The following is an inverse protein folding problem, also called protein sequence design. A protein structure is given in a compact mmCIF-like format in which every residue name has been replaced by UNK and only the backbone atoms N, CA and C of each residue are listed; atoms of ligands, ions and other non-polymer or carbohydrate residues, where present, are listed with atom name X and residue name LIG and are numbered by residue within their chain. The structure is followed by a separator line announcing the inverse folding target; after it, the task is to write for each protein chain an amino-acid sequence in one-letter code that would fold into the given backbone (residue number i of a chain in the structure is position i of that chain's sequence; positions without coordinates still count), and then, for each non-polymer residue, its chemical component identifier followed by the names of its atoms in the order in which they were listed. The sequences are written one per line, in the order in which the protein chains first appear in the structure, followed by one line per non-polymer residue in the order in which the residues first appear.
data_IF_390050824355
#
_entry.id   IF_390050824355
#
_cell.length_a   1.000
_cell.length_b   1.000
_cell.length_c   1.000
_cell.angle_alpha   90.00
_cell.angle_beta   90.00
_cell.angle_gamma   90.00
#
_symmetry.space_group_name_H-M   'P 1'
#
loop_
_entity.id
_entity.type
_entity.pdbx_description
1 polymer ?
#
# COMPACT_ATOMS: atom_id res chain seq x y z
N UNK A 1 14.78 -5.56 6.88
CA UNK A 1 13.76 -6.91 6.99
C UNK A 1 12.58 -7.02 6.36
N UNK A 2 12.58 -7.93 5.26
CA UNK A 2 11.49 -8.26 4.02
C UNK A 2 10.24 -8.92 5.23
N UNK A 3 9.36 -7.60 5.95
CA UNK A 3 8.50 -7.85 6.30
C UNK A 3 7.76 -8.92 5.64
N UNK A 4 6.92 -9.82 6.01
CA UNK A 4 5.77 -10.59 5.23
C UNK A 4 4.79 -10.08 4.99
N UNK A 5 4.28 -9.68 4.03
CA UNK A 5 2.75 -8.53 3.54
C UNK A 5 1.27 -9.64 4.18
N UNK A 6 0.46 -9.38 5.45
CA UNK A 6 -0.63 -9.90 5.67
C UNK A 6 -1.97 -9.17 5.94
N UNK A 7 -2.75 -10.02 5.92
CA UNK A 7 -3.86 -9.46 5.97
C UNK A 7 -4.31 -7.69 6.88
N UNK A 8 -4.53 -7.04 6.45
CA UNK A 8 -4.54 -5.85 7.15
C UNK A 8 -2.94 -5.02 6.88
N UNK A 9 -2.25 -5.23 6.39
CA UNK A 9 -1.19 -4.10 6.16
C UNK A 9 -1.24 -3.43 4.79
N UNK A 10 -1.56 -2.26 5.08
CA UNK A 10 -1.32 -1.04 4.29
C UNK A 10 -0.38 -1.43 2.95
N UNK A 11 -0.48 -1.37 1.98
CA UNK A 11 0.05 -1.85 0.97
C UNK A 11 0.23 -0.83 -0.05
N UNK A 12 1.68 -0.78 -1.10
CA UNK A 12 1.21 -0.39 -2.57
C UNK A 12 1.17 -1.04 -3.63
N UNK A 13 0.28 -1.19 -4.30
CA UNK A 13 0.77 -1.92 -5.16
C UNK A 13 0.23 -1.24 -6.58
N UNK A 14 0.79 -2.57 -7.69
CA UNK A 14 0.88 -1.39 -9.22
C UNK A 14 -0.23 -2.85 -9.72
N UNK A 15 -1.17 -2.16 -10.96
CA UNK A 15 -1.73 -2.97 -11.97
C UNK A 15 -0.21 -3.47 -12.92
N UNK A 16 -0.20 -4.57 -13.34
CA UNK A 16 0.32 -4.96 -14.73
C UNK A 16 0.36 -4.60 -15.52
N UNK A 17 -0.77 -3.95 -16.13
CA UNK A 17 -1.77 -3.55 -17.64
C UNK A 17 -0.93 -2.17 -18.28
N UNK A 18 -1.24 -1.43 -17.01
CA UNK A 18 -1.23 -0.19 -17.25
C UNK A 18 -0.43 0.51 -15.80
N UNK A 19 0.47 0.12 -15.32
CA UNK A 19 1.46 0.42 -14.05
C UNK A 19 0.86 1.28 -13.21
N UNK A 20 -0.46 1.77 -12.93
CA UNK A 20 -1.32 2.37 -12.10
C UNK A 20 -0.78 1.59 -10.55
N UNK A 21 -0.48 2.77 -10.00
CA UNK A 21 0.02 2.59 -8.30
C UNK A 21 -1.41 2.85 -7.53
N UNK A 22 -1.98 1.86 -6.85
CA UNK A 22 -2.67 1.97 -5.63
C UNK A 22 -1.96 1.92 -4.52
N UNK A 23 -2.96 2.35 -3.76
CA UNK A 23 -2.90 2.03 -1.90
C UNK A 23 -3.79 1.76 -1.18
N UNK A 24 -3.94 1.31 -0.19
CA UNK A 24 -5.02 0.65 0.57
C UNK A 24 -4.56 -0.74 1.80
N UNK A 25 -5.52 -1.03 2.61
CA UNK A 25 -5.41 -2.54 3.30
C UNK A 25 -5.66 -3.56 2.50
N UNK A 26 -4.71 -4.89 2.95
CA UNK A 26 -4.53 -5.79 1.30
C UNK A 26 -5.06 -6.70 2.21
N UNK A 27 -5.74 -7.56 1.86
CA UNK A 27 -6.44 -9.09 1.81
C UNK A 27 -6.33 -9.67 0.44
N UNK A 28 -5.74 -11.31 0.88
CA UNK A 28 -5.96 -11.50 -0.07
C UNK A 28 -6.72 -12.93 0.19
N UNK A 29 -7.43 -13.59 -0.60
CA UNK A 29 -8.08 -15.12 -0.50
C UNK A 29 -8.60 -15.60 -2.21
N UNK A 30 -8.50 -17.18 -2.08
CA UNK A 30 -8.51 -17.82 -3.34
C UNK A 30 -8.07 -16.82 -4.42
N UNK A 31 -6.80 -16.53 -4.74
CA UNK A 31 -5.99 -16.23 -5.65
C UNK A 31 -6.84 -14.62 -6.04
N UNK A 32 -7.19 -14.19 -4.91
CA UNK A 32 -7.97 -12.67 -5.50
C UNK A 32 -7.34 -11.73 -4.42
N UNK A 33 -7.22 -10.68 -4.70
CA UNK A 33 -6.17 -9.36 -3.78
C UNK A 33 -7.50 -8.27 -3.93
N UNK A 34 -7.74 -7.97 -3.02
CA UNK A 34 -8.60 -7.12 -2.15
C UNK A 34 -7.68 -5.87 -1.75
N UNK A 35 -8.11 -4.42 -2.13
CA UNK A 35 -7.63 -3.24 -1.65
C UNK A 35 -8.41 -2.53 -1.08
N UNK A 36 -8.77 -2.37 0.03
CA UNK A 36 -9.61 -1.21 0.81
C UNK A 36 -8.99 -0.16 1.01
N UNK A 37 -9.48 0.66 0.16
CA UNK A 37 -9.09 2.33 0.89
C UNK A 37 -10.32 3.00 1.65
N UNK A 38 -9.86 3.81 2.41
CA UNK A 38 -10.63 4.32 3.71
C UNK A 38 -11.66 4.57 3.06
N UNK A 39 -12.07 5.33 2.33
CA UNK A 39 -13.13 6.05 2.14
C UNK A 39 -13.51 5.97 0.28
N UNK A 40 -13.02 4.63 -0.39
CA UNK A 40 -13.87 4.06 -1.78
C UNK A 40 -14.56 2.60 -1.39
N UNK A 41 -14.70 2.36 -2.76
CA UNK A 41 -15.18 0.92 -2.59
C UNK A 41 -13.59 -0.12 -2.85
N UNK A 42 -14.10 -1.00 -2.33
CA UNK A 42 -12.75 -2.03 -2.46
C UNK A 42 -12.20 -2.32 -4.19
N UNK A 43 -11.09 -2.30 -3.99
CA UNK A 43 -11.09 -2.89 -5.40
C UNK A 43 -10.22 -4.30 -5.08
N UNK A 44 -10.91 -5.00 -6.23
CA UNK A 44 -10.77 -6.35 -6.33
C UNK A 44 -9.80 -6.77 -7.84
N UNK A 45 -8.54 -7.52 -7.68
CA UNK A 45 -7.82 -8.13 -8.54
C UNK A 45 -7.32 -9.48 -8.49
N UNK A 46 -7.20 -9.69 -9.87
CA UNK A 46 -6.69 -10.79 -9.71
C UNK A 46 -4.97 -11.30 -9.20
N UNK A 47 -4.47 -11.91 -8.29
CA UNK A 47 -2.97 -11.91 -8.31
C UNK A 47 -2.24 -12.04 -9.30
N UNK A 48 -2.76 -12.30 -10.22
CA UNK A 48 -1.76 -12.42 -11.55
C UNK A 48 -1.75 -10.99 -12.40
N UNK A 49 -2.63 -10.15 -12.07
CA UNK A 49 -3.11 -8.86 -12.55
C UNK A 49 -2.41 -7.50 -12.23
N UNK A 50 -1.52 -7.93 -9.91
CA UNK A 50 -1.36 -6.91 -9.35
C UNK A 50 0.06 -7.33 -9.14
N UNK A 51 1.39 -6.58 -9.18
CA UNK A 51 2.54 -6.63 -8.52
C UNK A 51 2.43 -5.97 -6.73
N UNK A 52 2.74 -6.70 -5.83
CA UNK A 52 2.69 -5.91 -4.55
C UNK A 52 4.21 -5.18 -3.99
N UNK A 53 4.35 -3.78 -4.55
CA UNK A 53 5.39 -3.05 -4.08
C UNK A 53 6.21 -3.41 -2.79
N UNK A 54 5.45 -2.96 -2.05
CA UNK A 54 5.97 -3.45 -0.51
C UNK A 54 4.50 -2.59 0.24
N UNK A 55 5.02 -2.85 1.48
CA UNK A 55 4.48 -2.24 2.67
C UNK A 55 4.22 -0.87 3.35
N UNK A 56 3.85 -0.27 3.55
CA UNK A 56 3.39 1.16 3.84
C UNK A 56 3.76 1.05 5.46
N UNK A 57 4.59 1.90 5.96
CA UNK A 57 5.29 1.37 7.42
C UNK A 57 5.07 3.03 8.13
N UNK A 58 4.86 3.77 7.04
CA UNK A 58 4.54 5.10 7.71
C UNK A 58 4.36 5.97 6.42
N UNK A 59 4.01 7.94 6.96
CA UNK A 59 3.36 8.36 5.98
C UNK A 59 4.26 9.98 6.45
N UNK A 60 4.31 10.34 5.51
CA UNK A 60 5.39 11.64 5.14
C UNK A 60 4.59 12.63 5.60
N UNK A 61 4.61 13.65 6.47
CA UNK A 61 4.13 14.85 6.61
C UNK A 61 4.99 15.52 5.68
N UNK A 62 4.10 16.71 5.01
CA UNK A 62 5.01 17.48 4.55
C UNK A 62 5.98 18.50 5.05
N UNK A 63 5.66 19.06 6.29
CA UNK A 63 7.14 19.52 6.78
C UNK A 63 8.40 19.15 6.53
N UNK A 64 9.32 19.84 5.96
CA UNK A 64 10.31 19.71 5.62
C UNK A 64 11.08 19.94 6.84
N UNK A 65 12.22 19.23 7.20
CA UNK A 65 13.20 19.06 8.76
C UNK A 65 14.19 20.58 7.86
N UNK A 66 14.75 21.10 8.86
CA UNK A 66 15.82 22.26 8.59
C UNK A 66 16.76 22.19 7.80
N UNK A 67 16.75 20.56 6.89
CA UNK A 67 17.62 20.17 6.44
C UNK A 67 16.94 19.84 4.60
N UNK A 68 15.62 20.65 4.79
CA UNK A 68 14.52 20.40 3.02
C UNK A 68 13.73 18.95 2.63
N UNK A 69 14.30 18.07 4.22
CA UNK A 69 14.16 16.57 3.67
C UNK A 69 12.77 16.12 4.49
N UNK A 70 11.68 15.56 3.55
CA UNK A 70 10.46 15.44 3.96
C UNK A 70 10.92 14.09 5.30
N UNK A 71 9.68 14.55 6.30
CA UNK A 71 9.97 14.00 7.88
C UNK A 71 8.82 12.50 7.33
N UNK A 72 9.33 11.67 7.37
CA UNK A 72 8.68 10.57 7.57
C UNK A 72 7.90 10.15 9.16
N UNK A 73 6.66 9.78 9.31
CA UNK A 73 6.33 9.65 10.56
C UNK A 73 5.57 8.11 10.43
N UNK A 74 6.07 7.32 11.10
CA UNK A 74 5.05 5.58 11.34
C UNK A 74 3.83 6.11 11.54
N UNK A 75 2.82 5.25 10.83
CA UNK A 75 1.95 4.82 11.34
C UNK A 75 1.41 4.36 12.65
N UNK A 76 1.48 5.02 13.51
CA UNK A 76 0.84 4.13 14.64
C UNK A 76 -0.92 4.34 14.27
N UNK A 77 -1.32 2.77 14.11
CA UNK A 77 -2.16 2.44 13.68
C UNK A 77 -2.94 1.89 15.16
#
# INVERSE_FOLDING_TARGET
VNEKIGRGDLIALSEIENDAVSCGFYDADFGIVCLEGVDSEPQLFEENQVRILGKIVGVCRSEENADGKYIVKPLNL
#
